data_IF_783641109184
#
_entry.id   IF_783641109184
#
_cell.length_a   1.000
_cell.length_b   1.000
_cell.length_c   1.000
_cell.angle_alpha   90.00
_cell.angle_beta   90.00
_cell.angle_gamma   90.00
#
_symmetry.space_group_name_H-M   'P 1'
#
loop_
_entity.id
_entity.type
_entity.pdbx_description
1 polymer ?
#
# COMPACT_ATOMS: atom_id res chain seq x y z
N UNK A 1 11.38 10.91 3.01
CA UNK A 1 12.01 11.69 3.72
C UNK A 1 11.66 13.24 2.70
N UNK A 2 12.36 13.33 1.37
CA UNK A 2 12.15 14.69 0.53
C UNK A 2 10.98 14.98 0.24
N UNK A 3 9.93 13.90 -0.02
CA UNK A 3 8.36 14.64 0.17
C UNK A 3 8.06 15.39 1.41
N UNK A 4 8.39 14.99 2.38
CA UNK A 4 7.99 15.84 4.07
C UNK A 4 9.03 17.21 3.90
N UNK A 5 9.87 17.23 3.53
CA UNK A 5 10.77 18.26 3.38
C UNK A 5 9.90 19.36 2.20
N UNK A 6 9.90 18.97 1.22
CA UNK A 6 9.16 19.74 0.24
C UNK A 6 7.65 20.83 0.66
N UNK A 7 7.14 19.82 1.52
CA UNK A 7 5.80 20.16 1.68
C UNK A 7 6.52 21.52 3.08
N UNK A 8 7.15 20.73 4.01
CA UNK A 8 7.28 21.64 4.67
C UNK A 8 7.94 23.16 4.32
N UNK A 9 8.86 22.99 3.39
CA UNK A 9 8.79 24.11 2.74
C UNK A 9 7.66 25.43 2.25
N UNK A 10 6.26 24.41 1.60
CA UNK A 10 5.69 25.27 1.44
C UNK A 10 5.11 26.20 2.43
N UNK A 11 4.90 25.11 3.25
CA UNK A 11 4.02 25.09 4.49
C UNK A 11 5.09 26.80 5.51
N UNK A 12 6.35 27.18 5.47
CA UNK A 12 7.10 27.84 6.00
C UNK A 12 6.80 29.09 4.98
N UNK A 13 6.15 28.76 3.82
CA UNK A 13 6.57 30.01 2.90
C UNK A 13 5.28 30.86 3.33
N UNK A 14 3.77 30.17 3.38
CA UNK A 14 2.41 30.27 3.62
C UNK A 14 2.89 30.99 5.17
N UNK A 15 3.50 30.18 6.13
CA UNK A 15 3.59 30.57 7.76
C UNK A 15 4.32 32.13 7.68
N UNK A 16 4.97 32.30 7.08
CA UNK A 16 6.02 33.72 6.81
C UNK A 16 5.11 34.31 6.49
N UNK A 17 4.44 34.28 5.25
CA UNK A 17 3.37 35.88 4.64
C UNK A 17 2.59 36.01 5.68
N UNK A 18 1.72 35.15 6.74
CA UNK A 18 0.88 35.73 7.35
C UNK A 18 1.16 35.62 8.79
N UNK A 19 2.65 35.72 9.13
CA UNK A 19 2.90 35.71 10.68
C UNK A 19 2.63 35.14 11.43
N UNK A 20 2.30 33.42 11.07
CA UNK A 20 2.75 32.41 12.08
C UNK A 20 3.41 32.50 12.96
N UNK A 21 3.90 32.28 14.01
CA UNK A 21 4.66 31.91 15.05
C UNK A 21 5.21 30.45 14.30
N UNK A 22 7.25 30.64 15.00
CA UNK A 22 7.47 29.27 14.65
C UNK A 22 7.41 28.19 15.17
N UNK A 23 7.25 26.87 15.38
CA UNK A 23 7.25 25.85 15.95
C UNK A 23 5.60 25.10 15.47
N UNK A 24 4.76 25.73 14.91
CA UNK A 24 3.25 25.17 14.45
C UNK A 24 2.93 24.25 13.98
N UNK A 25 4.44 24.07 13.31
CA UNK A 25 4.52 22.78 12.34
C UNK A 25 6.02 22.74 12.24
N UNK A 26 6.22 21.28 12.59
CA UNK A 26 7.42 20.47 12.57
C UNK A 26 7.70 19.43 11.49
N UNK A 27 9.37 19.50 11.18
CA UNK A 27 9.31 17.89 10.38
C UNK A 27 10.53 17.51 11.11
N UNK A 28 10.64 16.20 11.42
CA UNK A 28 11.70 15.19 12.25
C UNK A 28 11.73 13.78 11.22
N UNK A 29 12.60 14.29 10.37
CA UNK A 29 12.99 13.00 9.92
C UNK A 29 14.16 11.81 10.65
N UNK A 30 13.87 10.63 10.92
CA UNK A 30 14.53 9.95 11.53
C UNK A 30 13.67 8.28 11.01
N UNK A 31 13.88 7.35 11.99
CA UNK A 31 13.68 5.80 11.78
C UNK A 31 12.40 6.02 12.77
N UNK A 32 12.86 4.69 13.19
CA UNK A 32 11.53 3.92 14.07
C UNK A 32 11.70 4.68 15.43
N UNK A 33 13.19 5.45 16.00
CA UNK A 33 13.41 5.46 17.08
C UNK A 33 12.56 7.34 17.15
N UNK A 34 12.75 7.64 16.48
CA UNK A 34 11.72 9.02 16.19
C UNK A 34 10.41 9.04 16.57
N UNK A 35 9.70 7.93 16.07
CA UNK A 35 8.31 7.24 16.50
C UNK A 35 8.30 7.06 17.47
N UNK A 36 9.20 6.41 18.21
CA UNK A 36 9.43 5.85 19.44
C UNK A 36 9.21 7.34 20.96
N UNK A 37 10.63 8.27 20.39
CA UNK A 37 10.65 9.50 20.80
C UNK A 37 8.88 10.03 21.37
N UNK A 38 8.68 10.40 20.14
CA UNK A 38 7.38 11.47 19.67
C UNK A 38 5.77 10.03 20.41
N UNK A 39 5.73 8.76 20.35
CA UNK A 39 4.87 8.31 21.11
C UNK A 39 4.87 7.86 22.43
N UNK A 40 6.29 8.26 23.16
CA UNK A 40 6.53 8.26 24.66
C UNK A 40 6.68 9.68 25.54
N UNK A 41 5.96 10.84 24.57
CA UNK A 41 6.33 12.35 24.94
C UNK A 41 4.60 12.49 25.83
N UNK A 42 4.69 13.23 26.90
CA UNK A 42 3.94 13.26 27.76
C UNK A 42 3.25 14.61 27.48
N UNK A 43 4.02 15.65 26.64
CA UNK A 43 3.57 16.88 26.16
C UNK A 43 2.86 16.47 25.00
N UNK A 44 2.89 15.56 24.35
CA UNK A 44 2.05 15.06 23.19
C UNK A 44 0.83 14.34 23.18
N UNK A 45 -0.71 15.28 23.23
CA UNK A 45 -1.71 14.66 24.26
C UNK A 45 -2.48 13.51 22.79
N UNK A 46 -1.99 13.63 21.58
CA UNK A 46 -2.78 12.78 20.30
C UNK A 46 -1.53 12.84 19.52
N UNK A 47 -1.58 11.20 19.46
CA UNK A 47 -0.66 11.03 18.07
C UNK A 47 -1.08 9.99 17.24
N UNK A 48 -1.41 10.62 16.33
CA UNK A 48 -1.86 10.22 14.54
C UNK A 48 -0.73 9.46 13.95
N UNK A 49 -1.18 7.78 13.51
CA UNK A 49 0.06 7.42 13.13
C UNK A 49 -0.43 6.51 12.23
N UNK A 50 0.01 6.13 10.61
CA UNK A 50 -0.56 5.55 9.71
C UNK A 50 0.77 4.71 9.55
N UNK A 51 0.41 3.08 9.10
CA UNK A 51 1.61 1.85 8.90
C UNK A 51 0.80 0.45 8.89
N UNK A 52 1.72 -0.18 9.59
CA UNK A 52 1.59 -1.76 9.62
C UNK A 52 0.73 -1.92 11.25
N UNK A 53 -0.21 -2.61 11.29
CA UNK A 53 -0.72 -3.31 12.27
C UNK A 53 0.37 -3.73 13.62
N UNK A 54 1.59 -3.81 13.42
CA UNK A 54 2.79 -4.35 14.00
C UNK A 54 3.59 -2.54 14.75
N UNK A 55 2.91 -2.05 13.79
CA UNK A 55 3.41 -0.93 14.10
C UNK A 55 2.50 -0.27 15.28
N UNK A 56 1.50 -0.50 14.72
CA UNK A 56 -0.07 0.64 15.37
C UNK A 56 0.07 0.06 17.09
N UNK A 57 -0.08 -1.35 17.23
CA UNK A 57 0.03 -1.77 18.57
C UNK A 57 1.12 -1.64 19.52
N UNK A 58 2.62 -1.15 18.62
CA UNK A 58 4.01 -0.54 19.34
C UNK A 58 3.30 0.85 20.02
N UNK A 59 3.00 1.54 19.13
CA UNK A 59 2.42 3.06 19.71
C UNK A 59 1.38 3.18 20.24
N UNK A 60 -0.05 2.20 19.97
CA UNK A 60 -1.16 2.55 20.65
C UNK A 60 -0.70 2.23 22.45
N UNK A 61 -0.10 0.89 22.07
CA UNK A 61 0.99 0.07 24.12
C UNK A 61 1.23 1.57 24.27
N UNK A 62 2.93 2.47 23.91
CA UNK A 62 3.35 3.30 24.08
C UNK A 62 2.44 4.91 24.33
N UNK A 63 1.09 5.25 23.72
CA UNK A 63 0.61 6.45 24.18
C UNK A 63 -0.59 6.32 25.30
N UNK A 64 -0.83 4.98 25.10
CA UNK A 64 -2.03 4.36 26.39
C UNK A 64 -1.04 4.59 27.67
N UNK A 65 -0.16 3.93 28.11
CA UNK A 65 0.42 3.62 29.06
C UNK A 65 1.00 5.19 29.83
N UNK A 66 1.28 5.96 29.03
CA UNK A 66 0.79 7.74 29.42
C UNK A 66 -0.26 8.26 29.21
N UNK A 67 -1.70 7.08 29.18
CA UNK A 67 -2.59 8.01 29.31
C UNK A 67 -3.42 9.07 27.89
N UNK A 68 -2.21 8.97 26.95
CA UNK A 68 -2.37 9.65 25.71
C UNK A 68 -3.43 9.14 24.95
N UNK A 69 -4.01 9.81 23.96
CA UNK A 69 -5.06 9.60 22.94
C UNK A 69 -3.82 8.91 21.74
N UNK A 70 -4.68 8.01 20.84
CA UNK A 70 -3.67 7.42 19.39
C UNK A 70 -5.00 7.33 18.12
N UNK A 71 -4.92 7.82 17.36
CA UNK A 71 -5.35 7.31 16.15
C UNK A 71 -4.59 6.95 15.10
N UNK A 72 -5.23 5.69 15.23
CA UNK A 72 -4.31 4.61 14.41
C UNK A 72 -5.07 4.05 12.75
N UNK A 73 -4.04 4.54 12.01
CA UNK A 73 -4.41 3.96 10.95
C UNK A 73 -3.56 2.99 9.91
N UNK A 74 -4.26 1.57 9.80
CA UNK A 74 -3.19 0.77 10.09
C UNK A 74 -3.43 0.10 8.63
N UNK A 75 -2.80 -1.23 8.92
CA UNK A 75 -3.29 -2.39 7.32
C UNK A 75 -4.44 -2.97 7.09
N UNK A 76 -4.78 -2.55 5.90
CA UNK A 76 -6.13 -3.49 5.56
C UNK A 76 -5.79 -4.55 4.56
N UNK A 77 -6.41 -5.81 4.72
CA UNK A 77 -6.99 -6.73 3.89
C UNK A 77 -8.40 -6.70 3.43
N UNK A 78 -8.60 -6.11 2.45
CA UNK A 78 -9.78 -5.74 1.50
C UNK A 78 -10.05 -6.82 0.90
N UNK A 79 -11.37 -6.78 1.16
CA UNK A 79 -12.10 -7.74 -0.30
C UNK A 79 -13.29 -7.36 -1.19
N UNK A 80 -13.46 -7.48 -2.28
CA UNK A 80 -14.49 -7.31 -3.04
C UNK A 80 -15.36 -8.78 -3.33
N UNK A 81 -16.24 -8.49 -3.16
CA UNK A 81 -17.81 -9.75 -3.16
C UNK A 81 -18.57 -9.30 -4.60
N UNK A 82 -18.57 -10.35 -5.40
CA UNK A 82 -19.11 -10.28 -6.66
C UNK A 82 -20.30 -11.12 -6.38
N UNK A 83 -21.19 -10.65 -6.44
CA UNK A 83 -22.80 -11.21 -6.49
C UNK A 83 -23.09 -11.76 -8.20
N UNK A 84 -23.97 -13.10 -8.03
CA UNK A 84 -24.64 -13.47 -9.60
C UNK A 84 -25.37 -12.44 -10.15
N UNK A 85 -25.68 -10.99 -9.71
CA UNK A 85 -26.43 -9.85 -10.18
C UNK A 85 -25.51 -8.75 -10.50
N UNK A 86 -24.20 -9.19 -10.38
CA UNK A 86 -22.93 -8.22 -10.38
C UNK A 86 -22.99 -7.88 -11.58
N UNK A 87 -23.04 -6.29 -12.30
CA UNK A 87 -22.41 -5.83 -13.30
C UNK A 87 -20.88 -6.44 -13.43
N UNK A 88 -20.49 -7.63 -14.37
CA UNK A 88 -19.16 -8.04 -14.30
C UNK A 88 -17.96 -7.20 -15.10
N UNK A 89 -18.45 -6.46 -16.21
CA UNK A 89 -17.08 -5.54 -16.83
C UNK A 89 -16.75 -4.34 -16.11
N UNK A 90 -17.91 -3.53 -14.98
CA UNK A 90 -18.15 -2.81 -13.95
C UNK A 90 -17.01 -3.19 -12.54
N UNK A 91 -16.92 -4.68 -12.01
CA UNK A 91 -16.82 -5.22 -11.44
C UNK A 91 -15.00 -5.36 -11.34
N UNK A 92 -14.95 -6.30 -13.13
CA UNK A 92 -13.42 -5.98 -13.30
C UNK A 92 -12.60 -4.93 -13.10
N UNK A 93 -13.20 -3.86 -13.80
CA UNK A 93 -12.37 -2.71 -13.77
C UNK A 93 -12.50 -2.30 -12.10
N UNK A 94 -13.44 -2.30 -11.10
CA UNK A 94 -12.98 -2.00 -10.21
C UNK A 94 -11.83 -3.11 -9.56
N UNK A 95 -11.86 -4.31 -9.58
CA UNK A 95 -11.10 -5.32 -9.16
C UNK A 95 -9.43 -5.26 -9.69
N UNK A 96 -9.35 -4.64 -11.00
CA UNK A 96 -7.89 -5.06 -11.52
C UNK A 96 -7.27 -3.22 -10.57
N UNK A 97 -7.88 -2.49 -10.84
CA UNK A 97 -7.59 -0.80 -10.50
C UNK A 97 -7.19 -1.12 -8.83
N UNK A 98 -8.35 -1.81 -8.25
CA UNK A 98 -8.21 -2.25 -6.43
C UNK A 98 -6.90 -3.20 -6.39
N UNK A 99 -6.79 -3.74 -7.09
CA UNK A 99 -5.36 -5.11 -7.53
C UNK A 99 -4.36 -4.43 -7.40
N UNK A 100 -4.31 -3.52 -8.77
CA UNK A 100 -2.87 -3.55 -8.90
C UNK A 100 -2.06 -2.51 -8.88
N UNK A 101 -3.02 -1.40 -9.04
CA UNK A 101 -3.30 0.14 -8.80
C UNK A 101 -1.98 0.70 -7.43
N UNK A 102 -0.88 1.13 -7.65
CA UNK A 102 0.35 1.29 -7.02
C UNK A 102 0.86 0.28 -6.28
N UNK A 103 1.05 -1.10 -7.67
CA UNK A 103 1.73 -2.03 -7.17
C UNK A 103 1.33 -2.62 -6.18
N UNK A 104 -0.41 -2.78 -5.51
CA UNK A 104 -0.63 -3.07 -4.54
C UNK A 104 -0.82 -2.56 -3.24
N UNK A 105 0.55 -1.64 -3.02
CA UNK A 105 0.48 -0.81 -2.08
C UNK A 105 -0.20 0.22 -0.89
N UNK A 106 -1.26 0.45 -1.27
CA UNK A 106 -2.59 0.77 -0.94
C UNK A 106 -2.48 -0.26 0.61
N UNK A 107 -3.04 0.91 1.38
CA UNK A 107 -3.98 0.02 2.52
C UNK A 107 -5.08 -0.56 2.60
N UNK A 108 -5.87 0.28 1.51
CA UNK A 108 -6.68 -0.05 0.92
C UNK A 108 -7.13 -1.23 -0.63
N UNK A 109 -6.01 -1.61 -0.84
CA UNK A 109 -5.66 -2.26 -1.98
C UNK A 109 -6.47 -3.53 -1.76
N UNK A 110 -7.08 -4.12 -2.68
CA UNK A 110 -7.67 -5.00 -2.93
C UNK A 110 -7.18 -6.21 -3.33
N UNK A 111 -7.35 -7.22 -1.84
CA UNK A 111 -6.08 -8.38 -1.68
C UNK A 111 -6.85 -9.76 -1.92
N UNK A 112 -7.98 -9.70 -1.61
CA UNK A 112 -8.70 -10.77 -2.22
C UNK A 112 -10.40 -10.91 -2.83
N UNK A 113 -10.93 -11.88 -3.49
CA UNK A 113 -11.77 -11.27 -4.39
C UNK A 113 -12.80 -13.07 -3.94
N UNK A 114 -14.33 -12.54 -3.53
CA UNK A 114 -14.96 -13.35 -3.18
C UNK A 114 -16.10 -13.59 -4.54
N UNK A 115 -16.37 -14.26 -4.77
CA UNK A 115 -17.00 -14.31 -6.14
C UNK A 115 -17.84 -15.39 -5.85
N UNK A 116 -19.44 -15.45 -6.30
CA UNK A 116 -20.48 -16.50 -6.39
C UNK A 116 -20.23 -17.53 -7.38
N UNK A 117 -20.66 -18.52 -7.59
CA UNK A 117 -20.30 -19.98 -7.98
C UNK A 117 -20.40 -19.80 -9.73
N UNK A 118 -21.90 -18.98 -9.83
CA UNK A 118 -22.21 -19.26 -10.92
C UNK A 118 -21.54 -18.10 -12.27
N UNK A 119 -21.00 -17.23 -11.37
CA UNK A 119 -20.18 -15.92 -12.00
C UNK A 119 -19.01 -16.07 -12.18
N UNK A 120 -18.33 -17.44 -11.39
CA UNK A 120 -16.92 -17.83 -11.21
C UNK A 120 -15.61 -17.76 -12.17
N UNK A 121 -16.48 -18.81 -13.43
CA UNK A 121 -15.20 -19.23 -14.79
C UNK A 121 -15.22 -18.10 -15.48
N UNK A 122 -17.02 -17.18 -15.69
CA UNK A 122 -16.38 -15.94 -16.61
C UNK A 122 -16.04 -14.89 -16.00
N UNK A 123 -16.25 -14.46 -14.71
CA UNK A 123 -15.01 -13.41 -14.31
C UNK A 123 -13.74 -14.19 -14.49
N UNK A 124 -13.44 -15.00 -13.72
CA UNK A 124 -12.16 -15.26 -13.59
C UNK A 124 -11.35 -15.41 -15.13
N UNK A 125 -11.98 -16.01 -15.97
CA UNK A 125 -11.38 -15.57 -17.09
C UNK A 125 -11.27 -14.28 -18.14
N UNK A 126 -12.25 -13.71 -17.71
CA UNK A 126 -11.89 -11.91 -17.83
C UNK A 126 -10.77 -11.36 -16.95
N UNK A 127 -10.51 -11.94 -16.07
CA UNK A 127 -9.59 -11.16 -14.91
C UNK A 127 -8.12 -11.74 -15.41
N UNK A 128 -7.86 -12.99 -16.01
CA UNK A 128 -6.51 -13.15 -16.27
C UNK A 128 -6.31 -12.42 -17.58
N UNK A 129 -7.72 -12.44 -18.34
CA UNK A 129 -7.09 -12.01 -19.88
C UNK A 129 -6.85 -10.40 -19.38
N UNK A 130 -7.12 -9.48 -18.58
CA UNK A 130 -7.13 -8.37 -18.08
C UNK A 130 -5.60 -8.16 -17.60
N UNK A 131 -5.25 -9.27 -16.86
CA UNK A 131 -3.28 -8.77 -16.48
C UNK A 131 -2.51 -9.47 -17.15
N UNK A 132 -3.07 -10.20 -18.28
CA UNK A 132 -2.28 -10.31 -19.60
C UNK A 132 -1.89 -8.93 -20.20
N UNK A 133 -2.48 -7.98 -20.17
CA UNK A 133 -3.01 -6.72 -20.54
C UNK A 133 -2.47 -5.45 -20.06
N UNK A 134 -1.47 -6.05 -18.68
CA UNK A 134 -1.00 -5.05 -17.95
C UNK A 134 0.60 -4.18 -18.55
N UNK A 135 0.62 -3.33 -18.26
CA UNK A 135 2.14 -2.53 -18.49
C UNK A 135 2.46 -2.17 -17.51
N UNK A 136 4.04 -2.65 -17.49
CA UNK A 136 4.73 -2.28 -15.96
C UNK A 136 5.76 -1.83 -16.55
N UNK A 137 6.13 -0.56 -15.89
CA UNK A 137 7.61 0.12 -16.35
C UNK A 137 7.66 1.59 -15.76
N UNK A 138 8.11 2.29 -15.87
CA UNK A 138 8.46 3.51 -15.18
C UNK A 138 7.47 4.25 -14.89
N UNK A 139 7.30 4.73 -13.54
CA UNK A 139 6.06 5.36 -12.99
C UNK A 139 5.91 6.75 -13.16
N UNK A 140 6.87 7.12 -14.00
CA UNK A 140 6.87 8.81 -14.65
C UNK A 140 5.92 8.63 -16.31
N UNK A 141 5.94 6.91 -16.85
CA UNK A 141 5.29 6.92 -18.25
C UNK A 141 4.18 7.03 -17.89
N UNK A 142 3.24 7.71 -18.36
CA UNK A 142 1.27 7.38 -17.92
C UNK A 142 1.31 5.98 -18.49
N UNK A 143 1.30 5.82 -19.75
CA UNK A 143 1.25 4.75 -20.57
C UNK A 143 1.49 2.69 -19.61
N UNK A 144 2.65 3.02 -18.19
CA UNK A 144 2.48 2.12 -17.30
C UNK A 144 1.27 2.50 -16.48
N UNK A 145 0.87 1.06 -16.37
CA UNK A 145 -0.15 1.03 -14.88
C UNK A 145 0.45 0.54 -13.65
N UNK A 146 1.51 -0.25 -13.86
CA UNK A 146 2.26 -1.22 -12.66
C UNK A 146 3.69 0.01 -12.27
N UNK A 147 4.08 0.17 -11.38
CA UNK A 147 5.38 0.89 -11.09
C UNK A 147 5.77 -0.66 -10.30
N UNK A 148 7.04 0.39 -9.28
CA UNK A 148 7.41 -0.80 -8.81
C UNK A 148 7.10 -1.24 -7.63
N UNK A 149 7.51 -1.92 -6.63
CA UNK A 149 7.26 -2.21 -5.10
C UNK A 149 8.19 -1.37 -4.77
N UNK A 150 8.24 -0.75 -3.33
CA UNK A 150 9.15 0.20 -2.41
C UNK A 150 10.62 -0.20 -2.47
N UNK A 151 11.13 -0.87 -2.06
CA UNK A 151 12.15 -1.82 -1.75
C UNK A 151 12.15 -3.71 -2.52
N UNK A 152 13.71 -4.32 -1.93
CA UNK A 152 13.48 -5.73 -1.54
C UNK A 152 13.45 -6.31 -1.08
N UNK A 153 13.00 -5.38 0.46
CA UNK A 153 12.58 -6.42 1.11
C UNK A 153 10.93 -6.80 0.93
N UNK A 154 10.24 -5.46 0.34
CA UNK A 154 9.18 -5.66 0.02
C UNK A 154 8.90 -7.17 -1.49
N UNK A 155 9.80 -6.84 -2.20
CA UNK A 155 9.61 -8.12 -3.12
C UNK A 155 10.25 -9.30 -2.51
N UNK A 156 10.97 -9.45 -1.30
CA UNK A 156 11.21 -10.64 -0.98
C UNK A 156 9.78 -11.38 0.19
N UNK A 157 9.51 -10.64 0.64
CA UNK A 157 7.98 -10.12 1.46
C UNK A 157 6.91 -11.40 -0.15
N UNK A 158 6.56 -10.80 -0.95
CA UNK A 158 6.08 -10.78 -2.41
C UNK A 158 6.10 -12.55 -2.67
N UNK A 159 7.66 -12.68 -2.48
CA UNK A 159 8.11 -14.01 -2.99
C UNK A 159 7.68 -15.19 -2.30
N UNK A 160 7.89 -14.93 -0.65
CA UNK A 160 7.53 -15.67 0.23
C UNK A 160 6.34 -15.85 0.19
N UNK A 161 5.37 -14.81 -0.02
CA UNK A 161 3.89 -14.83 0.30
C UNK A 161 3.31 -15.95 -1.39
N UNK A 162 3.96 -15.82 -2.32
CA UNK A 162 3.50 -16.67 -3.59
C UNK A 162 3.96 -18.34 -3.85
N UNK A 163 4.83 -18.33 -2.38
CA UNK A 163 5.93 -19.68 -2.06
C UNK A 163 4.58 -20.46 -1.16
N UNK A 164 4.66 -19.88 -0.15
CA UNK A 164 3.38 -19.85 0.82
C UNK A 164 2.27 -20.34 0.49
N UNK A 165 1.23 -19.62 -0.58
CA UNK A 165 0.08 -20.03 -1.32
C UNK A 165 0.31 -20.97 -1.72
N UNK A 166 1.37 -21.49 -2.45
CA UNK A 166 1.44 -22.59 -3.13
C UNK A 166 1.83 -23.79 -2.29
N UNK A 167 2.68 -23.60 -1.05
CA UNK A 167 2.28 -24.73 -0.29
C UNK A 167 1.08 -25.36 0.44
N UNK A 168 0.27 -24.02 0.74
CA UNK A 168 -1.19 -24.34 1.19
C UNK A 168 -1.94 -25.20 -0.19
N UNK A 169 -1.50 -25.03 -0.93
CA UNK A 169 -2.48 -25.54 -2.46
C UNK A 169 -2.99 -24.45 -3.24
N UNK A 170 -2.54 -23.20 -3.16
CA UNK A 170 -3.10 -22.13 -4.40
C UNK A 170 -2.76 -22.62 -5.47
N UNK A 171 -3.59 -22.36 -6.53
CA UNK A 171 -3.56 -22.65 -7.94
C UNK A 171 -3.24 -21.29 -8.57
N UNK A 172 -1.98 -20.65 -8.72
CA UNK A 172 -1.93 -19.79 -9.61
C UNK A 172 -2.22 -19.71 -11.03
N UNK A 173 -3.62 -18.96 -10.97
CA UNK A 173 -4.02 -18.35 -12.38
C UNK A 173 -3.22 -17.11 -13.40
N UNK A 174 -2.36 -16.67 -12.39
CA UNK A 174 -1.68 -15.63 -13.06
C UNK A 174 -0.28 -15.37 -12.25
N UNK A 175 0.78 -16.22 -12.91
CA UNK A 175 2.05 -16.58 -12.49
C UNK A 175 2.78 -15.02 -11.72
N UNK A 176 3.09 -15.04 -10.83
CA UNK A 176 3.79 -13.45 -10.43
C UNK A 176 5.46 -13.94 -10.74
N UNK A 177 6.13 -13.11 -10.12
CA UNK A 177 7.92 -13.17 -9.75
C UNK A 177 8.23 -11.67 -10.28
N UNK A 178 9.54 -11.68 -10.23
CA UNK A 178 10.57 -10.63 -10.72
C UNK A 178 10.76 -10.16 -12.19
N UNK A 179 10.20 -8.96 -12.31
CA UNK A 179 11.14 -8.59 -13.72
C UNK A 179 12.35 -8.17 -13.56
N UNK A 180 12.97 -8.89 -14.63
CA UNK A 180 14.49 -8.45 -15.39
C UNK A 180 14.72 -7.96 -16.21
N UNK A 181 15.47 -7.42 -16.73
CA UNK A 181 16.29 -6.63 -17.96
C UNK A 181 16.53 -5.30 -17.87
N UNK A 182 16.54 -4.68 -19.19
CA UNK A 182 16.53 -3.22 -19.20
C UNK A 182 15.37 -2.65 -18.53
N UNK A 183 15.00 -1.55 -17.82
CA UNK A 183 14.48 -0.49 -16.96
C UNK A 183 14.21 -0.88 -15.78
N UNK A 184 14.70 -2.80 -15.13
CA UNK A 184 14.36 -3.64 -14.30
C UNK A 184 15.48 -3.51 -13.20
N UNK A 185 16.38 -2.93 -13.37
CA UNK A 185 17.40 -2.78 -12.70
C UNK A 185 17.65 -2.73 -10.66
N UNK A 186 16.62 -1.94 -10.78
CA UNK A 186 16.40 -1.99 -9.40
C UNK A 186 15.99 -2.91 -8.48
N UNK A 187 15.50 -4.60 -8.93
CA UNK A 187 15.29 -6.14 -8.78
C UNK A 187 13.88 -5.55 -7.71
N UNK A 188 13.03 -4.64 -7.69
CA UNK A 188 11.67 -3.83 -7.47
C UNK A 188 10.83 -4.13 -8.36
N UNK A 189 10.53 -4.45 -9.52
CA UNK A 189 9.67 -4.62 -10.20
C UNK A 189 9.04 -5.99 -10.10
N UNK A 190 7.62 -6.45 -9.90
CA UNK A 190 7.21 -7.57 -9.75
C UNK A 190 5.82 -7.79 -10.61
N UNK A 191 5.34 -8.96 -11.31
CA UNK A 191 4.14 -9.01 -12.08
C UNK A 191 3.19 -9.13 -11.22
N UNK A 192 2.23 -8.63 -11.33
CA UNK A 192 0.71 -8.86 -10.29
C UNK A 192 0.25 -10.10 -10.74
N UNK A 193 0.35 -11.30 -9.13
CA UNK A 193 -0.28 -12.46 -9.00
C UNK A 193 -1.88 -12.76 -9.04
N UNK A 194 -2.39 -13.83 -9.53
CA UNK A 194 -3.70 -13.89 -9.42
C UNK A 194 -3.45 -15.80 -8.79
#
# INVERSE_FOLDING_TARGET
PLCSIACQQITNAVFKRNGVPEGVSTIINGGREVGEWLSNDTRVPLVSATGSTRMGKAVGAAVGSRLGRALLELGGNNAIIISDKADLDMSLIGAVFGAVGTCGQRCTSTRRLIIHDRVYDAFKNKLVKAYDQLRMGDPLDEKNHVGPLIDKDAVDMYLKALESAQEQGAHLLVEGGVLEGPGYESGCYVKPAI
#
